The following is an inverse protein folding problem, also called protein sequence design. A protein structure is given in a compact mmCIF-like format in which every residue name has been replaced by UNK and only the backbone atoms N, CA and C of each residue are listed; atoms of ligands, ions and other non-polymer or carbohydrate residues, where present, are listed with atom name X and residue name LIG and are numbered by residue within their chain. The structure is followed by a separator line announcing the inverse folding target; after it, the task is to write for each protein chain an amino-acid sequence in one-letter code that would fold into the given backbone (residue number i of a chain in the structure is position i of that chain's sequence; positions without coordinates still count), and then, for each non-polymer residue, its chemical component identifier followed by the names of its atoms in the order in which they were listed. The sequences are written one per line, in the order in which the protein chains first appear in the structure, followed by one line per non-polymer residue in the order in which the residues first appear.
data_IF_397800051892
#
_entry.id   IF_397800051892
#
_cell.length_a   1.000
_cell.length_b   1.000
_cell.length_c   1.000
_cell.angle_alpha   90.00
_cell.angle_beta   90.00
_cell.angle_gamma   90.00
#
_symmetry.space_group_name_H-M   'P 1'
#
loop_
_entity.id
_entity.type
_entity.pdbx_description
1 polymer ?
#
# COMPACT_ATOMS: atom_id res chain seq x y z
N UNK A 1 -1.59 31.24 0.75
CA UNK A 1 -3.04 30.82 0.66
C UNK A 1 -2.76 30.70 2.16
N UNK A 2 -4.17 30.82 2.47
CA UNK A 2 -4.60 31.72 4.30
C UNK A 2 -5.47 30.02 4.33
N UNK A 3 -5.13 29.74 5.82
CA UNK A 3 -5.34 28.38 6.38
C UNK A 3 -7.01 27.99 6.49
N UNK A 4 -7.70 28.89 6.26
CA UNK A 4 -9.28 28.67 5.90
C UNK A 4 -9.46 27.93 4.51
N UNK A 5 -8.54 28.39 3.86
CA UNK A 5 -9.02 27.86 2.35
C UNK A 5 -8.35 26.64 2.36
N UNK A 6 -7.35 26.31 3.13
CA UNK A 6 -6.54 24.66 3.26
C UNK A 6 -7.49 23.34 3.86
N UNK A 7 -8.31 24.25 4.79
CA UNK A 7 -9.61 23.31 5.85
C UNK A 7 -10.46 23.61 4.86
N UNK A 8 -11.19 24.34 3.66
CA UNK A 8 -12.33 24.21 2.36
C UNK A 8 -11.76 22.95 1.75
N UNK A 9 -10.46 23.02 1.67
CA UNK A 9 -10.22 22.22 0.53
C UNK A 9 -9.99 20.86 0.76
N UNK A 10 -9.50 20.52 1.91
CA UNK A 10 -9.85 19.24 2.81
C UNK A 10 -10.69 18.63 3.09
N UNK A 11 -12.06 19.30 3.28
CA UNK A 11 -13.35 19.35 3.68
C UNK A 11 -14.28 18.84 2.31
N UNK A 12 -13.95 19.47 1.49
CA UNK A 12 -14.59 19.31 0.11
C UNK A 12 -14.32 17.97 -1.13
N UNK A 13 -13.14 17.58 -0.49
CA UNK A 13 -12.43 16.62 -1.15
C UNK A 13 -13.21 15.40 -0.14
N UNK A 14 -12.71 15.13 0.94
CA UNK A 14 -12.93 14.06 1.91
C UNK A 14 -14.95 13.59 1.64
N UNK A 15 -15.47 14.73 1.43
CA UNK A 15 -17.04 14.81 1.75
C UNK A 15 -17.92 14.92 -0.20
N UNK A 16 -16.89 14.99 -0.64
CA UNK A 16 -17.31 15.03 -2.40
C UNK A 16 -17.18 13.47 -2.79
N UNK A 17 -17.50 13.71 -4.14
CA UNK A 17 -17.33 12.43 -5.07
C UNK A 17 -15.99 12.55 -5.78
N UNK A 18 -15.81 11.40 -6.26
CA UNK A 18 -15.14 11.26 -6.95
C UNK A 18 -15.00 12.36 -8.40
N UNK A 19 -13.60 13.35 -8.22
CA UNK A 19 -13.86 13.99 -9.94
C UNK A 19 -13.21 12.95 -11.02
N UNK A 20 -13.48 12.68 -11.67
CA UNK A 20 -12.19 11.70 -12.64
C UNK A 20 -13.05 10.52 -12.88
N UNK A 21 -13.10 9.94 -14.08
CA UNK A 21 -13.46 8.13 -14.09
C UNK A 21 -11.94 7.71 -14.09
N UNK A 22 -12.49 6.65 -13.95
CA UNK A 22 -11.60 5.34 -13.24
C UNK A 22 -11.32 4.63 -14.53
N UNK A 23 -9.66 4.23 -14.47
CA UNK A 23 -9.06 3.48 -15.85
C UNK A 23 -9.32 1.75 -14.93
N UNK A 24 -8.92 2.03 -13.77
CA UNK A 24 -8.98 0.83 -12.87
C UNK A 24 -9.75 1.36 -12.00
N UNK A 25 -10.06 0.35 -10.83
CA UNK A 25 -10.30 0.62 -9.41
C UNK A 25 -9.03 1.74 -8.89
N UNK A 26 -9.90 2.44 -8.19
CA UNK A 26 -9.04 3.66 -7.57
C UNK A 26 -7.82 4.68 -8.48
N UNK A 27 -7.77 4.17 -9.96
CA UNK A 27 -6.92 4.76 -10.89
C UNK A 27 -7.70 5.50 -11.87
N UNK A 28 -7.22 6.78 -10.91
CA UNK A 28 -7.79 8.54 -11.94
C UNK A 28 -7.34 7.96 -13.69
N UNK A 29 -7.73 8.71 -14.94
CA UNK A 29 -7.93 8.69 -16.44
C UNK A 29 -6.06 9.44 -16.55
N UNK A 30 -6.13 10.55 -15.99
CA UNK A 30 -4.78 11.55 -15.81
C UNK A 30 -4.21 11.03 -14.72
N UNK A 31 -4.14 10.09 -14.29
CA UNK A 31 -2.91 9.44 -13.10
C UNK A 31 -1.85 10.15 -13.34
N UNK A 32 -0.93 10.06 -14.11
CA UNK A 32 0.14 10.27 -14.32
C UNK A 32 0.78 11.64 -14.43
N UNK A 33 -0.32 13.01 -14.52
CA UNK A 33 -0.39 14.12 -14.00
C UNK A 33 -0.33 14.75 -13.24
N UNK A 34 -1.19 13.95 -12.33
CA UNK A 34 -1.58 14.23 -10.43
C UNK A 34 0.34 13.59 -9.92
N UNK A 35 0.69 14.80 -9.74
CA UNK A 35 1.60 15.20 -9.00
C UNK A 35 2.35 15.57 -7.73
N UNK A 36 0.94 16.15 -7.19
CA UNK A 36 1.15 17.65 -5.72
C UNK A 36 -0.10 16.49 -5.01
N UNK A 37 -0.22 17.04 -3.73
CA UNK A 37 -0.93 16.57 -2.68
C UNK A 37 -3.09 17.02 -3.28
N UNK A 38 -2.19 18.94 -3.75
CA UNK A 38 -3.49 19.89 -3.86
C UNK A 38 -3.70 18.75 -5.47
N UNK A 39 -3.47 18.57 -6.12
CA UNK A 39 -3.95 17.66 -7.20
C UNK A 39 -5.07 16.64 -7.12
N UNK A 40 -3.98 15.80 -5.87
CA UNK A 40 -5.38 14.50 -5.50
C UNK A 40 -6.28 15.02 -4.74
N UNK A 41 -6.24 15.88 -3.96
CA UNK A 41 -7.61 16.86 -3.37
C UNK A 41 -8.49 17.50 -4.55
N UNK A 42 -8.38 18.30 -5.25
CA UNK A 42 -8.74 19.06 -6.37
C UNK A 42 -9.95 17.87 -7.24
N UNK A 43 -9.47 16.49 -7.16
CA UNK A 43 -9.63 15.63 -8.12
C UNK A 43 -10.82 14.90 -7.22
N UNK A 44 -10.85 15.28 -5.45
CA UNK A 44 -11.41 14.42 -4.70
C UNK A 44 -11.10 12.87 -4.47
N UNK A 45 -9.95 12.79 -4.90
CA UNK A 45 -9.48 11.11 -4.79
C UNK A 45 -9.59 10.07 -3.72
N UNK A 46 -10.22 8.91 -3.66
CA UNK A 46 -10.34 8.31 -2.87
C UNK A 46 -9.86 6.92 -2.80
N UNK A 47 -8.96 6.65 -1.46
CA UNK A 47 -7.83 5.40 -1.50
C UNK A 47 -9.06 4.36 -1.75
N UNK A 48 -8.92 2.74 -2.87
CA UNK A 48 -9.50 2.28 -2.60
C UNK A 48 -8.42 0.82 -2.23
N UNK A 49 -9.11 -0.16 -1.37
CA UNK A 49 -8.28 -0.86 -1.01
C UNK A 49 -7.49 -1.89 -1.83
N UNK A 50 -7.20 -2.73 -1.20
CA UNK A 50 -6.34 -4.23 -1.58
C UNK A 50 -6.83 -5.44 -2.18
N UNK A 51 -7.87 -5.46 -1.93
CA UNK A 51 -9.10 -6.36 -1.88
C UNK A 51 -10.08 -5.88 -2.78
N UNK A 52 -10.61 -4.75 -2.77
CA UNK A 52 -11.48 -3.77 -3.30
C UNK A 52 -10.91 -3.96 -4.93
N UNK A 53 -9.70 -3.54 -4.60
CA UNK A 53 -8.48 -3.24 -6.29
C UNK A 53 -8.67 -4.89 -7.26
N UNK A 54 -8.48 -5.59 -6.74
CA UNK A 54 -8.41 -6.90 -6.50
C UNK A 54 -9.52 -7.39 -7.40
N UNK A 55 -10.14 -7.66 -6.33
CA UNK A 55 -11.83 -7.77 -7.27
C UNK A 55 -12.38 -6.90 -7.99
N UNK A 56 -12.36 -5.72 -8.26
CA UNK A 56 -12.63 -5.14 -9.36
C UNK A 56 -11.79 -5.14 -10.82
N UNK A 57 -10.61 -5.20 -10.32
CA UNK A 57 -9.94 -5.45 -11.84
C UNK A 57 -10.11 -7.15 -12.13
N UNK A 58 -10.35 -7.81 -11.16
CA UNK A 58 -10.48 -9.50 -11.62
C UNK A 58 -12.03 -9.27 -12.68
N UNK A 59 -13.24 -8.73 -11.59
CA UNK A 59 -14.62 -8.93 -12.56
C UNK A 59 -14.24 -8.27 -13.90
N UNK A 60 -13.60 -6.86 -14.08
CA UNK A 60 -13.46 -5.89 -15.49
C UNK A 60 -12.84 -7.21 -16.33
N UNK A 61 -11.87 -8.27 -16.02
CA UNK A 61 -11.07 -9.11 -16.96
C UNK A 61 -11.92 -10.51 -17.07
N UNK A 62 -12.98 -10.50 -16.38
CA UNK A 62 -13.77 -11.78 -16.83
C UNK A 62 -14.70 -11.52 -17.65
N UNK A 63 -14.85 -10.33 -17.64
CA UNK A 63 -16.04 -10.07 -18.26
C UNK A 63 -15.44 -9.67 -20.02
N UNK A 64 -14.47 -9.66 -20.32
CA UNK A 64 -13.25 -9.67 -20.99
C UNK A 64 -13.36 -10.89 -21.36
N UNK A 65 -13.45 -12.05 -20.85
CA UNK A 65 -13.03 -13.52 -20.96
C UNK A 65 -11.74 -13.77 -21.16
N UNK A 66 -10.72 -12.27 -20.52
CA UNK A 66 -9.34 -12.51 -19.91
C UNK A 66 -8.96 -12.73 -18.78
N UNK A 67 -7.78 -13.67 -18.49
CA UNK A 67 -7.37 -14.57 -17.29
C UNK A 67 -6.24 -13.21 -16.81
N UNK A 68 -5.94 -13.64 -15.43
CA UNK A 68 -4.90 -12.19 -14.93
C UNK A 68 -3.55 -13.43 -15.08
N UNK A 69 -3.36 -14.87 -14.93
CA UNK A 69 -2.67 -15.33 -15.00
C UNK A 69 -1.76 -16.08 -16.17
N UNK A 70 -0.59 -15.14 -16.58
CA UNK A 70 -0.43 -15.33 -18.08
C UNK A 70 0.93 -16.30 -17.15
N UNK A 71 1.05 -17.31 -18.64
CA UNK A 71 2.02 -17.96 -18.72
C UNK A 71 2.07 -19.22 -17.44
N UNK A 72 0.37 -19.56 -16.82
CA UNK A 72 0.15 -20.71 -15.97
C UNK A 72 -0.37 -21.06 -16.87
N UNK A 73 -0.02 -22.49 -17.09
CA UNK A 73 -0.37 -23.73 -17.81
C UNK A 73 -1.14 -24.77 -17.04
N UNK A 74 -2.28 -25.19 -17.25
CA UNK A 74 -3.11 -26.45 -16.84
C UNK A 74 -3.79 -25.20 -15.61
N UNK A 75 -4.55 -26.17 -14.67
CA UNK A 75 -5.03 -25.67 -13.02
C UNK A 75 -6.69 -24.53 -13.76
N UNK A 76 -6.90 -24.61 -14.92
CA UNK A 76 -8.28 -24.18 -15.18
C UNK A 76 -9.06 -24.60 -14.46
N UNK A 77 -9.55 -26.09 -14.40
CA UNK A 77 -10.40 -26.72 -13.56
C UNK A 77 -10.64 -26.84 -11.85
N UNK A 78 -9.31 -26.17 -11.25
CA UNK A 78 -9.13 -26.56 -9.87
C UNK A 78 -8.42 -25.38 -9.45
N UNK A 79 -7.61 -25.38 -9.13
CA UNK A 79 -6.67 -24.10 -8.74
C UNK A 79 -6.92 -22.35 -9.34
N UNK A 80 -6.95 -22.32 -10.56
CA UNK A 80 -7.60 -20.96 -10.80
C UNK A 80 -8.85 -20.28 -10.75
N UNK A 81 -9.86 -21.51 -10.65
CA UNK A 81 -11.14 -21.21 -10.26
C UNK A 81 -11.52 -20.52 -8.76
N UNK A 82 -10.23 -21.44 -8.22
CA UNK A 82 -10.18 -21.49 -6.22
C UNK A 82 -9.77 -19.79 -5.87
N UNK A 83 -8.64 -19.78 -7.04
CA UNK A 83 -8.42 -18.30 -6.61
C UNK A 83 -9.20 -17.17 -7.22
N UNK A 84 -9.27 -17.24 -7.87
CA UNK A 84 -11.14 -16.54 -8.51
C UNK A 84 -11.62 -15.71 -7.12
N UNK A 85 -12.20 -17.27 -6.53
CA UNK A 85 -13.18 -17.72 -5.46
C UNK A 85 -12.63 -16.39 -3.90
N UNK A 86 -11.51 -16.85 -3.81
CA UNK A 86 -11.03 -16.15 -3.01
C UNK A 86 -10.43 -14.94 -2.91
N UNK A 87 -10.12 -14.43 -4.34
CA UNK A 87 -9.86 -12.34 -4.64
C UNK A 87 -11.69 -12.33 -4.59
N UNK A 88 -12.70 -12.63 -5.40
CA UNK A 88 -14.19 -12.37 -4.83
C UNK A 88 -14.24 -12.01 -3.83
N UNK A 89 -14.19 -13.27 -2.48
CA UNK A 89 -14.23 -12.97 -1.33
C UNK A 89 -13.58 -12.21 -0.54
N UNK A 90 -12.53 -11.47 -0.31
CA UNK A 90 -11.19 -10.74 -0.33
C UNK A 90 -10.77 -11.99 0.87
N UNK A 91 -10.38 -13.05 0.56
CA UNK A 91 -9.62 -13.78 1.70
C UNK A 91 -8.20 -13.66 1.06
N UNK A 92 -7.11 -13.72 2.16
CA UNK A 92 -5.69 -14.28 2.56
C UNK A 92 -5.90 -15.94 1.46
N UNK A 93 -4.83 -16.25 1.00
CA UNK A 93 -4.81 -17.34 0.30
C UNK A 93 -3.16 -18.19 0.70
N UNK A 94 -3.80 -19.69 1.14
CA UNK A 94 -2.63 -20.54 1.18
C UNK A 94 -2.26 -21.58 0.05
N UNK A 95 -1.17 -21.52 -0.79
CA UNK A 95 -1.22 -22.39 -1.55
C UNK A 95 -0.28 -23.88 -0.83
N UNK A 96 -0.97 -25.02 -1.40
CA UNK A 96 -0.26 -25.85 -0.90
C UNK A 96 0.15 -26.78 -2.29
N UNK A 97 1.84 -27.06 -2.47
CA UNK A 97 2.02 -27.90 -3.87
C UNK A 97 3.45 -28.36 -3.87
N UNK A 98 3.98 -29.16 -4.72
CA UNK A 98 5.18 -29.02 -4.55
C UNK A 98 6.28 -27.80 -5.24
N UNK A 99 7.27 -28.37 -5.23
CA UNK A 99 8.34 -26.80 -5.88
C UNK A 99 8.32 -26.91 -7.35
N UNK A 100 8.10 -26.23 -7.97
CA UNK A 100 7.65 -25.69 -9.48
C UNK A 100 6.38 -25.81 -9.65
N UNK A 101 5.66 -25.79 -8.99
CA UNK A 101 4.30 -25.81 -9.19
C UNK A 101 3.49 -24.69 -9.77
N UNK A 102 4.06 -23.60 -9.75
CA UNK A 102 3.64 -21.98 -10.52
C UNK A 102 2.84 -21.55 -9.08
N UNK A 103 3.37 -22.06 -7.87
CA UNK A 103 2.22 -20.93 -7.01
C UNK A 103 3.51 -19.70 -6.95
N UNK A 104 4.63 -19.49 -6.61
CA UNK A 104 4.48 -17.90 -6.57
C UNK A 104 4.75 -17.14 -8.03
N UNK A 105 4.48 -17.38 -9.13
CA UNK A 105 4.03 -17.17 -10.01
C UNK A 105 2.57 -16.50 -10.38
N UNK A 106 1.79 -17.17 -9.85
CA UNK A 106 0.53 -17.06 -9.63
C UNK A 106 0.14 -15.95 -8.77
N UNK A 107 1.11 -15.88 -7.52
CA UNK A 107 1.01 -14.64 -6.36
C UNK A 107 1.81 -13.22 -7.08
N UNK A 108 2.82 -13.16 -8.05
CA UNK A 108 3.11 -12.14 -8.95
C UNK A 108 2.33 -12.15 -9.93
N UNK A 109 1.63 -13.08 -10.61
CA UNK A 109 0.79 -12.34 -12.06
C UNK A 109 -0.79 -11.73 -11.10
N UNK A 110 -0.71 -12.30 -9.99
CA UNK A 110 -2.03 -11.56 -8.98
C UNK A 110 -1.33 -9.86 -8.99
N UNK A 111 -0.34 -9.74 -8.37
CA UNK A 111 0.19 -8.59 -8.08
C UNK A 111 0.02 -7.55 -9.30
N UNK A 112 0.79 -7.96 -10.59
CA UNK A 112 1.14 -7.88 -11.28
C UNK A 112 -0.37 -6.90 -12.61
N UNK A 113 -0.81 -8.05 -12.53
CA UNK A 113 -2.21 -7.87 -12.72
C UNK A 113 -3.61 -7.32 -12.46
N UNK A 114 -3.82 -7.35 -11.21
CA UNK A 114 -4.77 -7.08 -10.31
C UNK A 114 -4.75 -5.92 -9.62
N UNK A 115 -4.01 -5.90 -8.47
CA UNK A 115 -2.81 -4.46 -8.43
C UNK A 115 -2.98 -3.31 -8.92
N UNK A 116 -4.08 -2.42 -9.04
CA UNK A 116 -3.89 -1.23 -9.61
C UNK A 116 -3.30 0.44 -9.04
N UNK A 117 -2.25 0.94 -10.00
CA UNK A 117 -1.74 2.04 -9.85
C UNK A 117 -1.62 2.73 -8.13
N UNK A 118 -1.21 3.21 -7.15
CA UNK A 118 -1.39 3.69 -6.13
C UNK A 118 -0.58 5.09 -5.89
N UNK A 119 -1.52 6.55 -5.59
CA UNK A 119 -0.39 7.36 -5.36
C UNK A 119 0.60 7.39 -3.69
N UNK A 120 1.62 7.67 -3.56
CA UNK A 120 2.54 7.25 -2.84
C UNK A 120 3.11 8.94 -2.55
N UNK A 121 3.06 9.71 -1.33
CA UNK A 121 3.86 10.39 -0.64
C UNK A 121 5.60 10.44 -1.39
N UNK A 122 6.00 11.25 -1.71
CA UNK A 122 7.32 10.86 -2.88
C UNK A 122 8.19 10.74 -0.84
N UNK A 123 9.15 9.96 -1.06
CA UNK A 123 10.34 10.00 0.03
C UNK A 123 9.90 8.95 0.89
N UNK A 124 8.43 8.56 1.67
CA UNK A 124 8.29 7.45 2.42
C UNK A 124 8.74 6.51 1.89
N UNK A 125 9.08 5.34 3.21
CA UNK A 125 9.54 4.18 3.21
C UNK A 125 8.29 3.33 3.06
N UNK A 126 6.93 3.52 3.35
CA UNK A 126 5.63 2.42 3.77
C UNK A 126 4.16 2.99 2.39
N UNK A 127 4.89 3.26 1.31
CA UNK A 127 4.17 3.44 0.71
C UNK A 127 2.55 4.28 1.47
N UNK A 128 2.72 5.41 1.50
CA UNK A 128 2.06 6.53 2.60
C UNK A 128 1.14 7.03 1.81
N UNK A 129 -0.21 6.78 1.42
CA UNK A 129 -0.98 7.39 0.69
C UNK A 129 -1.79 9.01 1.70
N UNK A 130 -1.56 10.15 0.60
CA UNK A 130 -1.70 11.22 2.26
C UNK A 130 -3.15 11.37 2.17
N UNK A 131 -4.20 10.38 1.37
CA UNK A 131 -5.97 10.76 1.50
C UNK A 131 -6.01 9.64 2.28
N UNK A 132 -5.59 8.91 2.55
CA UNK A 132 -5.88 7.72 4.08
C UNK A 132 -5.36 8.40 5.13
N UNK A 133 -4.98 9.34 5.70
CA UNK A 133 -5.05 9.94 6.68
C UNK A 133 -6.52 10.65 7.07
N UNK A 134 -6.83 10.85 8.22
CA UNK A 134 -8.20 11.19 8.58
C UNK A 134 -8.55 12.60 8.32
N UNK A 135 -9.07 13.60 8.07
CA UNK A 135 -9.60 14.63 7.44
C UNK A 135 -9.07 15.55 8.67
N UNK A 136 -9.38 15.51 10.01
CA UNK A 136 -8.48 16.31 10.92
C UNK A 136 -7.00 16.59 11.29
N UNK A 137 -6.64 15.30 10.86
CA UNK A 137 -5.58 15.07 10.95
C UNK A 137 -4.34 15.85 9.74
N UNK A 138 -4.98 15.88 8.65
CA UNK A 138 -4.36 16.07 7.27
C UNK A 138 -4.74 17.93 7.34
N UNK A 139 -5.55 18.21 7.41
CA UNK A 139 -6.30 19.69 8.37
C UNK A 139 -4.78 19.70 9.13
N UNK A 140 -4.46 19.65 10.02
CA UNK A 140 -3.53 19.57 11.09
C UNK A 140 -2.68 19.94 10.73
N UNK A 141 -1.91 18.76 10.13
CA UNK A 141 -0.68 18.79 8.82
C UNK A 141 -0.96 19.89 8.05
N UNK A 142 -1.82 20.78 7.90
CA UNK A 142 -1.73 21.65 6.52
C UNK A 142 -1.30 23.07 7.59
N UNK A 143 -2.15 23.09 8.68
CA UNK A 143 -2.38 24.39 9.35
C UNK A 143 -1.49 24.52 10.29
N UNK A 144 -0.51 23.72 10.46
CA UNK A 144 0.56 23.23 11.49
C UNK A 144 -0.18 23.45 13.07
N UNK A 145 -1.44 22.74 12.93
CA UNK A 145 -2.03 22.60 14.07
C UNK A 145 -1.76 21.44 14.96
N UNK A 146 -2.03 21.14 16.49
CA UNK A 146 -1.61 20.38 16.93
C UNK A 146 -2.66 19.00 16.62
N UNK A 147 -2.08 17.72 16.47
CA UNK A 147 -2.63 16.32 15.83
C UNK A 147 -3.25 16.07 17.23
N UNK A 148 -4.76 16.20 17.66
CA UNK A 148 -5.53 15.26 18.77
C UNK A 148 -5.59 14.02 18.18
N UNK A 149 -4.46 12.89 18.48
CA UNK A 149 -4.39 11.82 18.25
C UNK A 149 -5.85 11.17 19.58
N UNK A 150 -7.05 10.74 19.24
CA UNK A 150 -7.90 10.45 19.75
C UNK A 150 -7.72 8.31 19.95
N UNK A 151 -6.95 8.22 19.26
CA UNK A 151 -6.84 6.46 18.56
C UNK A 151 -4.99 5.95 18.36
N UNK A 152 -4.98 5.08 18.79
CA UNK A 152 -3.63 4.52 18.32
C UNK A 152 -3.71 4.01 16.88
N UNK A 153 -4.02 4.35 15.86
CA UNK A 153 -4.06 4.10 14.38
C UNK A 153 -2.78 4.59 14.04
N UNK A 154 -2.61 3.34 13.17
CA UNK A 154 -1.52 3.87 12.22
C UNK A 154 -1.65 3.97 10.88
N UNK A 155 -2.20 5.58 10.28
CA UNK A 155 -2.61 5.75 8.54
C UNK A 155 -1.59 6.27 8.08
N UNK A 156 -0.33 6.81 8.45
CA UNK A 156 0.94 6.84 7.74
C UNK A 156 2.35 6.96 8.91
N UNK A 157 3.34 7.31 7.94
CA UNK A 157 4.25 7.37 8.94
C UNK A 157 4.73 8.89 9.34
N UNK A 158 5.25 8.44 10.59
CA UNK A 158 5.78 10.07 10.84
C UNK A 158 6.19 10.90 9.89
N UNK A 159 7.20 9.88 8.98
CA UNK A 159 7.94 11.04 7.87
C UNK A 159 6.85 11.03 7.24
N UNK A 160 6.04 10.73 6.81
CA UNK A 160 5.30 11.45 5.72
C UNK A 160 3.84 12.34 5.84
N UNK A 161 3.86 12.10 7.68
CA UNK A 161 3.30 13.68 8.56
C UNK A 161 4.31 14.78 8.26
N UNK A 162 5.64 14.84 8.50
CA UNK A 162 6.80 15.95 8.25
C UNK A 162 6.72 16.47 6.93
N UNK A 163 7.09 15.65 5.91
CA UNK A 163 6.70 15.70 4.42
C UNK A 163 5.54 16.59 4.02
N UNK A 164 4.62 16.30 4.78
CA UNK A 164 3.23 16.49 4.37
C UNK A 164 3.04 18.43 5.02
N UNK A 165 4.05 18.38 6.44
CA UNK A 165 4.04 19.43 7.12
C UNK A 165 5.14 20.25 6.40
N UNK A 166 5.73 20.17 6.11
CA UNK A 166 7.22 20.68 5.20
C UNK A 166 6.64 21.42 3.51
N UNK A 167 6.00 20.73 2.97
CA UNK A 167 5.68 21.04 1.54
C UNK A 167 4.14 21.42 1.44
N UNK A 168 3.31 21.18 2.40
CA UNK A 168 2.20 21.09 2.45
C UNK A 168 1.35 20.68 1.29
N UNK A 169 0.41 21.64 0.39
CA UNK A 169 -0.53 20.98 -0.49
C UNK A 169 0.74 21.02 -2.09
N UNK A 170 1.71 21.30 -2.06
CA UNK A 170 3.22 21.05 -2.83
C UNK A 170 3.35 19.75 -2.96
N UNK A 171 3.07 19.32 -1.91
CA UNK A 171 3.90 17.89 -1.74
C UNK A 171 4.16 16.57 -2.12
N UNK A 172 5.05 16.27 -3.15
CA UNK A 172 5.18 15.50 -4.30
C UNK A 172 4.58 14.22 -3.80
N UNK A 173 3.48 13.14 -5.31
CA UNK A 173 3.26 12.54 -5.22
C UNK A 173 3.96 11.69 -6.40
N UNK A 174 4.05 10.35 -6.12
CA UNK A 174 4.83 9.20 -7.21
C UNK A 174 3.68 8.33 -7.73
N UNK A 175 3.30 7.77 -8.15
CA UNK A 175 2.32 6.39 -8.23
C UNK A 175 3.56 5.44 -8.70
N UNK A 176 2.81 4.12 -7.41
CA UNK A 176 3.42 2.82 -7.40
C UNK A 176 2.36 1.74 -7.68
N UNK A 177 3.29 1.01 -9.06
CA UNK A 177 2.24 -0.12 -9.70
C UNK A 177 2.11 -1.34 -9.29
N UNK A 178 1.61 -2.25 -9.55
CA UNK A 178 1.02 -3.41 -8.79
C UNK A 178 2.27 -4.09 -8.43
N UNK A 179 3.54 -4.05 -9.25
CA UNK A 179 4.45 -4.99 -9.55
C UNK A 179 5.27 -4.82 -8.12
N UNK A 180 5.19 -3.38 -7.89
CA UNK A 180 6.19 -2.48 -6.85
C UNK A 180 5.98 -2.78 -5.72
N UNK A 181 4.57 -3.18 -5.66
CA UNK A 181 3.89 -3.64 -4.20
C UNK A 181 4.03 -5.27 -3.95
N UNK A 182 4.62 -5.79 -4.73
CA UNK A 182 4.67 -7.44 -4.25
C UNK A 182 5.79 -7.23 -3.19
N UNK A 183 5.99 -8.27 -2.25
CA UNK A 183 6.82 -8.33 -1.62
C UNK A 183 6.88 -9.72 -1.37
N UNK A 184 8.11 -10.95 -1.82
CA UNK A 184 8.30 -12.12 -1.83
C UNK A 184 9.36 -12.35 -0.10
N UNK A 185 8.94 -12.73 0.59
CA UNK A 185 9.46 -13.25 1.71
C UNK A 185 10.09 -14.93 1.43
N UNK A 186 11.22 -15.09 1.58
CA UNK A 186 11.42 -16.94 2.10
C UNK A 186 11.68 -17.09 3.30
N UNK A 187 10.67 -17.67 3.76
CA UNK A 187 10.81 -18.39 5.32
C UNK A 187 12.41 -19.31 5.47
N UNK A 188 13.30 -18.60 6.53
CA UNK A 188 14.49 -19.87 6.56
C UNK A 188 14.30 -19.68 8.00
N UNK A 189 15.13 -20.51 8.98
CA UNK A 189 15.53 -20.73 10.00
C UNK A 189 15.90 -19.34 10.81
N UNK A 190 17.13 -18.87 9.76
CA UNK A 190 17.71 -17.77 10.41
C UNK A 190 16.88 -16.33 9.77
N UNK A 191 15.65 -16.32 9.31
CA UNK A 191 14.67 -15.29 9.41
C UNK A 191 14.59 -14.65 10.84
N UNK A 192 15.12 -13.27 10.81
CA UNK A 192 14.93 -12.83 11.55
C UNK A 192 13.32 -11.95 11.75
N UNK A 193 12.49 -11.69 13.36
CA UNK A 193 11.34 -10.81 13.51
C UNK A 193 11.88 -9.59 12.99
N UNK A 194 12.91 -8.90 13.11
CA UNK A 194 13.38 -7.35 12.27
C UNK A 194 13.40 -7.66 10.51
N UNK A 195 13.01 -8.56 10.47
CA UNK A 195 13.17 -8.57 8.56
C UNK A 195 12.06 -8.43 8.10
N UNK A 196 10.96 -9.08 9.27
CA UNK A 196 9.56 -9.02 8.82
C UNK A 196 8.97 -7.43 9.35
N UNK A 197 8.52 -7.04 10.75
CA UNK A 197 8.17 -5.85 10.86
C UNK A 197 9.09 -5.12 11.18
N UNK A 198 10.50 -4.97 10.73
CA UNK A 198 11.36 -3.82 11.06
C UNK A 198 12.05 -3.60 12.12
N UNK A 199 13.03 -2.59 12.34
CA UNK A 199 13.83 -2.26 13.70
C UNK A 199 14.41 -1.45 13.58
N UNK A 200 15.17 -0.49 15.22
CA UNK A 200 15.20 0.61 15.43
C UNK A 200 17.00 0.36 14.78
N UNK A 201 17.49 1.18 13.95
CA UNK A 201 18.90 0.79 12.98
C UNK A 201 20.25 1.99 13.73
N UNK A 202 20.93 1.20 14.34
CA UNK A 202 22.16 1.41 15.10
C UNK A 202 22.94 1.79 14.00
N UNK A 203 22.79 1.76 12.59
CA UNK A 203 23.97 2.22 11.92
C UNK A 203 23.33 3.50 11.67
N UNK A 204 22.13 3.50 11.26
CA UNK A 204 21.62 5.17 11.13
C UNK A 204 21.42 6.29 12.15
N UNK A 205 21.20 5.96 13.34
CA UNK A 205 21.60 6.52 14.68
C UNK A 205 22.99 6.96 15.15
N UNK A 206 24.10 6.32 14.50
CA UNK A 206 25.60 6.62 14.73
C UNK A 206 26.32 7.46 13.55
N UNK A 207 25.36 7.17 12.32
CA UNK A 207 26.16 7.85 11.07
C UNK A 207 25.59 9.28 10.67
N UNK A 208 24.12 8.91 10.87
CA UNK A 208 23.22 10.28 10.88
C UNK A 208 22.73 11.14 11.95
N UNK A 209 23.43 10.70 13.38
CA UNK A 209 23.19 11.37 14.39
C UNK A 209 21.89 11.45 14.63
N UNK A 210 21.09 10.64 14.15
CA UNK A 210 19.53 10.29 14.47
C UNK A 210 19.35 9.92 15.70
N UNK A 211 18.01 10.53 17.05
CA UNK A 211 18.37 10.15 17.79
C UNK A 211 17.28 8.72 17.72
N UNK A 212 17.65 7.85 18.91
CA UNK A 212 17.26 6.65 19.03
C UNK A 212 15.61 6.23 19.23
N UNK A 213 14.74 7.61 19.44
CA UNK A 213 13.08 7.23 19.24
C UNK A 213 12.58 7.88 18.45
N UNK A 214 13.77 8.44 17.19
CA UNK A 214 13.06 9.41 16.25
C UNK A 214 12.41 8.29 15.00
N UNK A 215 11.94 8.48 14.46
CA UNK A 215 11.06 7.70 13.15
C UNK A 215 12.27 7.70 12.13
N UNK A 216 12.82 8.65 12.22
CA UNK A 216 13.93 8.53 10.88
C UNK A 216 15.49 7.78 11.61
N UNK A 217 14.86 6.85 12.50
CA UNK A 217 15.82 5.53 13.35
C UNK A 217 15.34 4.28 12.70
N UNK A 218 14.42 4.50 12.34
CA UNK A 218 13.60 2.91 12.09
C UNK A 218 13.84 2.77 10.62
N UNK A 219 13.98 1.43 10.63
CA UNK A 219 14.11 1.15 9.16
C UNK A 219 13.04 -0.31 9.12
N UNK A 220 12.08 -0.24 8.07
CA UNK A 220 11.13 -1.08 7.96
C UNK A 220 11.52 -2.14 7.50
N UNK A 221 10.92 -3.42 7.74
CA UNK A 221 11.01 -4.77 7.79
C UNK A 221 9.65 -4.67 6.48
N UNK A 222 9.54 -6.29 5.61
CA UNK A 222 9.00 -6.48 4.88
C UNK A 222 7.90 -6.39 4.98
N UNK A 223 7.15 -6.37 5.96
CA UNK A 223 5.26 -6.25 6.13
C UNK A 223 4.73 -4.48 5.76
N UNK A 224 5.89 -4.23 6.41
CA UNK A 224 5.81 -2.29 6.59
C UNK A 224 5.99 -2.03 4.48
N UNK A 225 7.28 -2.67 4.10
CA UNK A 225 7.39 -2.32 2.58
C UNK A 225 6.03 -3.18 2.07
N UNK A 226 5.03 -3.84 2.36
CA UNK A 226 4.46 -4.43 1.08
C UNK A 226 3.33 -3.69 1.54
N UNK A 227 2.86 -2.61 2.27
CA UNK A 227 1.81 -2.12 2.82
C UNK A 227 1.60 -1.41 1.16
N UNK A 228 -0.07 -1.58 1.62
CA UNK A 228 -1.22 -1.16 0.59
C UNK A 228 -0.92 -2.40 -1.21
N UNK A 229 -0.06 -3.29 -0.83
CA UNK A 229 0.10 -4.47 -1.08
C UNK A 229 0.08 -5.45 -1.21
N UNK A 230 0.93 -6.84 -1.25
CA UNK A 230 0.74 -8.32 -1.31
C UNK A 230 2.45 -8.99 -0.94
N UNK A 231 2.38 -9.19 0.28
CA UNK A 231 3.13 -9.84 0.76
C UNK A 231 3.04 -11.50 0.84
N UNK A 232 4.01 -12.12 -0.07
CA UNK A 232 4.02 -13.68 -0.13
C UNK A 232 4.73 -14.29 0.69
N UNK A 233 4.75 -15.45 1.86
CA UNK A 233 5.61 -15.73 2.63
C UNK A 233 5.60 -17.10 1.70
N UNK A 234 6.53 -17.72 1.31
CA UNK A 234 7.31 -19.11 0.69
C UNK A 234 7.39 -19.65 2.00
N UNK A 235 7.59 -21.06 1.85
CA UNK A 235 7.71 -22.25 2.97
C UNK A 235 7.50 -22.02 4.68
N UNK A 236 6.07 -21.40 4.53
CA UNK A 236 5.75 -20.57 6.09
C UNK A 236 5.93 -21.76 7.16
N UNK A 237 5.76 -22.22 6.72
CA UNK A 237 5.96 -23.83 8.37
C UNK A 237 7.36 -23.80 8.78
N UNK A 238 8.36 -23.56 8.02
CA UNK A 238 9.83 -23.14 8.06
C UNK A 238 10.46 -22.03 9.51
N UNK A 239 8.81 -21.03 9.31
CA UNK A 239 8.69 -20.00 10.29
C UNK A 239 8.66 -20.42 11.53
N UNK A 240 9.39 -20.19 12.72
CA UNK A 240 9.47 -19.98 13.92
C UNK A 240 7.46 -20.07 14.46
N UNK A 241 7.26 -20.70 15.01
CA UNK A 241 5.86 -20.47 15.50
C UNK A 241 5.73 -19.25 16.37
N UNK A 242 7.21 -18.47 17.28
CA UNK A 242 7.41 -16.90 17.70
C UNK A 242 6.67 -15.98 16.74
N UNK A 243 7.08 -16.26 15.83
CA UNK A 243 7.22 -15.26 14.31
C UNK A 243 6.28 -15.09 13.81
N UNK A 244 5.29 -16.51 13.96
CA UNK A 244 3.54 -16.04 13.48
C UNK A 244 2.53 -15.57 14.47
N UNK A 245 3.04 -15.90 15.41
CA UNK A 245 2.42 -15.37 16.88
C UNK A 245 2.64 -14.32 16.88
N UNK A 246 3.22 -13.61 16.77
CA UNK A 246 3.39 -11.94 17.80
C UNK A 246 3.81 -10.94 16.76
#
# INVERSE_FOLDING_TARGET
MNSKNMEEIVHHSYTSKPKYNELKPGVPEDYKQINTLEDLLKINYKHVSVEQQMRGNLIIRLKKEEHPYSGIIGYEEDVIPSVNRSILSGHDMLFVGQIGQAKTKIAESISKNLLSPIPRVRGTITNDIPTSIPEDQLIALLTESEIGRSSPEFNVSKECEDIIRNNKLNTKIDWIDGADRYRYVLATPDISVKDLVGQIDAIKIAKKGVELYDIASYSPGQLLQARHGILCIDELPVLDPRKQVA
#
